data_IF_267097747485
#
_entry.id   IF_267097747485
#
_cell.length_a   1.000
_cell.length_b   1.000
_cell.length_c   1.000
_cell.angle_alpha   90.00
_cell.angle_beta   90.00
_cell.angle_gamma   90.00
#
_symmetry.space_group_name_H-M   'P 1'
#
loop_
_entity.id
_entity.type
_entity.pdbx_description
1 polymer ?
#
# COMPACT_ATOMS: atom_id res chain seq x y z
N UNK A 1 -7.04 0.58 -8.51
CA UNK A 1 -6.27 1.50 -6.82
C UNK A 1 -4.97 2.56 -7.53
N UNK A 2 -4.56 3.76 -6.40
CA UNK A 2 -3.47 4.34 -6.70
C UNK A 2 -2.38 3.72 -6.38
N UNK A 3 -1.29 4.24 -6.42
CA UNK A 3 0.16 3.67 -6.50
C UNK A 3 0.29 4.20 -4.88
N UNK A 4 -0.09 4.93 -4.38
CA UNK A 4 -0.13 5.43 -2.73
C UNK A 4 -0.82 4.29 -2.06
N UNK A 5 -2.47 3.99 -2.17
CA UNK A 5 -2.95 2.88 -1.38
C UNK A 5 -2.17 1.14 -1.53
N UNK A 6 -1.91 1.03 -2.87
CA UNK A 6 -0.91 0.02 -3.38
C UNK A 6 0.52 -0.01 -2.37
N UNK A 7 1.03 0.57 -2.29
CA UNK A 7 2.38 0.31 -1.36
C UNK A 7 2.39 0.94 -0.15
N UNK A 8 0.80 1.15 0.59
CA UNK A 8 0.50 1.19 1.70
C UNK A 8 0.41 -0.17 2.51
N UNK A 9 -0.71 -0.60 1.01
CA UNK A 9 -1.03 -2.19 1.18
C UNK A 9 0.30 -2.92 1.48
N UNK A 10 0.88 -2.69 0.64
CA UNK A 10 2.28 -3.63 0.58
C UNK A 10 3.01 -3.84 2.14
N UNK A 11 2.78 -2.65 2.56
CA UNK A 11 3.82 -2.34 4.02
C UNK A 11 2.86 -3.02 5.35
N UNK A 12 1.39 -3.46 5.08
CA UNK A 12 1.16 -4.02 5.64
C UNK A 12 0.64 -5.89 5.66
N UNK A 13 1.43 -5.85 5.13
CA UNK A 13 1.78 -7.70 5.09
C UNK A 13 2.79 -8.09 6.93
N UNK A 14 2.94 -7.35 7.22
CA UNK A 14 3.20 -6.97 8.48
C UNK A 14 2.76 -6.19 9.23
N UNK A 15 2.44 -5.91 10.26
CA UNK A 15 1.67 -5.05 11.11
C UNK A 15 2.61 -3.82 11.67
N UNK A 16 2.24 -3.06 11.35
CA UNK A 16 2.79 -1.45 10.99
C UNK A 16 2.46 -0.91 11.34
N UNK A 17 3.01 0.31 12.68
CA UNK A 17 1.61 1.65 13.30
C UNK A 17 2.48 2.74 11.48
N UNK A 18 1.83 4.18 11.39
CA UNK A 18 1.33 5.16 10.50
C UNK A 18 3.22 5.40 10.02
N UNK A 19 3.88 5.64 11.29
CA UNK A 19 5.05 6.13 11.00
C UNK A 19 5.94 4.99 10.21
N UNK A 20 5.27 3.69 11.16
CA UNK A 20 6.70 2.60 9.92
C UNK A 20 5.95 2.35 8.26
N UNK A 21 4.94 2.87 8.12
CA UNK A 21 4.76 2.54 7.37
C UNK A 21 5.41 3.65 5.95
N UNK A 22 5.41 5.03 6.77
CA UNK A 22 6.09 5.36 6.14
C UNK A 22 7.17 5.51 5.15
N UNK A 23 7.91 4.91 6.49
CA UNK A 23 9.49 4.50 6.42
C UNK A 23 9.66 3.03 5.33
N UNK A 24 8.75 2.32 5.91
CA UNK A 24 9.00 1.43 4.90
C UNK A 24 8.96 1.22 3.15
N UNK A 25 7.66 2.29 2.88
CA UNK A 25 7.12 2.88 1.66
C UNK A 25 8.35 3.68 0.67
N UNK A 26 8.77 4.68 1.47
CA UNK A 26 10.10 5.75 1.30
C UNK A 26 11.03 4.47 0.63
N UNK A 27 11.90 3.58 1.69
CA UNK A 27 13.01 2.28 1.61
C UNK A 27 12.40 1.72 0.49
N UNK A 28 11.14 0.85 0.19
CA UNK A 28 10.99 0.17 -0.90
C UNK A 28 10.90 1.12 -2.14
N UNK A 29 10.66 2.40 -2.07
CA UNK A 29 10.94 3.21 -3.66
C UNK A 29 11.71 4.39 -3.66
N UNK A 30 12.96 3.44 -2.95
CA UNK A 30 13.92 4.21 -2.81
C UNK A 30 14.36 5.65 -2.62
N UNK A 31 13.38 6.51 -1.99
CA UNK A 31 13.07 7.63 -2.12
C UNK A 31 12.06 8.45 -2.80
N UNK A 32 11.94 7.52 -3.68
CA UNK A 32 10.72 7.94 -5.12
C UNK A 32 9.54 8.76 -4.89
N UNK A 33 9.39 7.66 -3.16
CA UNK A 33 7.47 8.01 -3.11
C UNK A 33 7.87 8.46 -1.26
N UNK A 34 7.68 9.48 -1.01
CA UNK A 34 7.46 9.97 0.42
C UNK A 34 6.33 10.42 1.24
N UNK A 35 5.60 9.50 2.04
CA UNK A 35 3.87 10.01 2.29
C UNK A 35 3.88 11.10 3.58
N UNK A 36 3.25 11.95 3.69
CA UNK A 36 3.40 12.87 4.60
C UNK A 36 2.65 12.29 5.50
N UNK A 37 2.57 12.49 6.69
CA UNK A 37 1.81 12.07 7.68
C UNK A 37 0.36 12.38 7.74
N UNK A 38 -0.16 13.36 7.30
CA UNK A 38 -1.88 14.10 6.75
C UNK A 38 -2.25 12.72 5.61
N UNK A 39 -1.46 12.46 4.65
CA UNK A 39 -1.88 11.64 3.90
C UNK A 39 -1.89 10.30 4.35
N UNK A 40 -1.13 9.90 4.95
CA UNK A 40 -1.29 8.55 5.18
C UNK A 40 -2.13 8.00 6.27
N UNK A 41 -2.55 9.22 7.12
CA UNK A 41 -3.49 9.10 8.47
C UNK A 41 -4.88 8.99 7.25
N UNK A 42 -4.89 10.02 6.81
CA UNK A 42 -6.35 10.14 5.97
C UNK A 42 -6.52 8.99 5.25
N UNK A 43 -5.70 8.26 4.45
CA UNK A 43 -5.80 7.05 4.05
C UNK A 43 -5.79 5.82 4.36
N UNK A 44 -5.60 5.37 5.86
CA UNK A 44 -5.48 4.44 6.90
C UNK A 44 -7.33 4.28 7.60
N UNK A 45 -7.43 5.94 7.66
CA UNK A 45 -8.88 6.19 8.45
C UNK A 45 -9.91 5.33 7.23
N UNK A 46 -9.62 5.63 5.98
CA UNK A 46 -10.78 5.11 4.68
C UNK A 46 -10.48 3.71 4.78
N UNK A 47 -9.57 3.38 4.48
CA UNK A 47 -9.12 1.89 4.27
C UNK A 47 -9.52 1.25 5.73
N UNK A 48 -9.59 1.91 6.68
CA UNK A 48 -10.27 1.10 7.78
C UNK A 48 -11.31 0.86 7.96
N UNK A 49 -12.09 2.42 7.43
CA UNK A 49 -13.84 1.89 7.19
C UNK A 49 -14.36 1.28 6.02
N UNK A 50 -13.20 1.37 5.23
CA UNK A 50 -13.88 0.34 4.08
C UNK A 50 -13.14 -1.16 4.33
N UNK A 51 -13.12 -1.78 5.44
CA UNK A 51 -12.66 -2.62 5.61
C UNK A 51 -11.36 -3.35 5.58
N UNK A 52 -10.45 -2.20 4.67
CA UNK A 52 -9.11 -3.15 3.89
C UNK A 52 -8.28 -3.51 4.74
N UNK A 53 -8.19 -2.38 5.72
CA UNK A 53 -7.30 -3.07 7.15
C UNK A 53 -8.16 -3.15 8.48
N UNK A 54 -7.31 -3.23 9.25
CA UNK A 54 -7.78 -3.29 11.15
C UNK A 54 -6.73 -2.99 11.57
N UNK A 55 -7.19 -2.61 13.02
CA UNK A 55 -6.39 -2.84 14.09
C UNK A 55 -5.62 -3.84 14.69
N UNK A 56 -4.82 -4.02 14.72
CA UNK A 56 -3.73 -5.13 14.97
C UNK A 56 -3.48 -4.95 16.96
N UNK A 57 -3.34 -4.02 17.23
CA UNK A 57 -2.88 -3.59 18.31
C UNK A 57 -2.78 -2.21 18.61
N UNK A 58 -3.23 -1.61 19.69
CA UNK A 58 -3.13 -0.45 20.32
C UNK A 58 -2.00 -0.28 21.56
N UNK A 59 -0.82 0.30 21.26
CA UNK A 59 0.33 0.34 22.21
C UNK A 59 0.64 1.84 22.36
N UNK A 60 0.06 1.57 23.68
CA UNK A 60 0.85 3.37 24.37
C UNK A 60 0.51 4.32 23.21
N UNK A 61 0.73 4.71 22.23
CA UNK A 61 0.18 5.83 21.64
C UNK A 61 0.18 6.06 20.23
N UNK A 62 0.39 4.44 19.91
CA UNK A 62 0.18 3.90 18.72
C UNK A 62 -0.37 3.12 17.99
N UNK A 63 -1.25 3.15 17.25
CA UNK A 63 -2.17 2.37 16.54
C UNK A 63 -1.43 1.52 15.51
N UNK A 64 -1.20 0.04 15.60
CA UNK A 64 -0.69 -0.66 15.03
C UNK A 64 -1.93 -1.23 14.12
N UNK A 65 -1.61 -1.29 12.29
CA UNK A 65 -2.49 -1.66 11.50
C UNK A 65 -2.51 -3.24 11.24
N UNK A 66 -3.30 -3.82 10.57
CA UNK A 66 -2.50 -5.27 9.45
C UNK A 66 -3.73 -5.10 8.53
N UNK A 67 -3.64 -5.68 7.48
CA UNK A 67 -4.36 -5.61 6.11
C UNK A 67 -5.77 -6.85 6.21
N UNK A 68 -6.44 -6.42 5.98
CA UNK A 68 -7.46 -8.11 6.41
C UNK A 68 -7.63 -8.49 5.21
N UNK A 69 -8.71 -10.15 5.52
CA UNK A 69 -8.62 -10.43 3.87
C UNK A 69 -9.35 -9.99 3.00
N UNK A 70 -10.31 -8.74 3.01
CA UNK A 70 -11.21 -8.19 2.04
C UNK A 70 -9.46 -7.43 1.56
N UNK A 71 -8.66 -7.02 1.93
CA UNK A 71 -7.46 -6.27 1.54
C UNK A 71 -6.73 -6.79 0.62
N UNK A 72 -6.44 -8.07 1.22
CA UNK A 72 -5.33 -8.97 0.38
C UNK A 72 -5.86 -9.71 -0.64
N UNK A 73 -7.54 -9.51 -0.47
CA UNK A 73 -8.13 -10.23 -1.71
C UNK A 73 -7.99 -8.96 -2.66
N UNK A 74 -7.93 -7.83 -2.33
CA UNK A 74 -7.85 -6.91 -3.38
C UNK A 74 -6.69 -6.37 -3.54
N UNK A 75 -5.46 -6.98 -3.41
CA UNK A 75 -4.03 -6.75 -3.85
C UNK A 75 -3.88 -8.08 -4.22
N UNK A 76 -4.33 -9.09 -4.72
CA UNK A 76 -4.32 -9.99 -5.25
C UNK A 76 -4.99 -9.72 -6.99
N UNK A 77 -6.01 -9.01 -7.08
CA UNK A 77 -6.78 -8.61 -8.12
C UNK A 77 -5.70 -7.85 -8.65
N UNK A 78 -5.14 -6.35 -8.09
CA UNK A 78 -4.50 -5.98 -8.39
C UNK A 78 -3.05 -5.71 -8.85
N UNK A 79 -2.36 -6.80 -8.06
CA UNK A 79 -1.15 -7.56 -8.79
C UNK A 79 -1.52 -8.33 -10.02
N UNK A 80 -2.40 -8.53 -10.55
CA UNK A 80 -2.59 -9.40 -11.54
C UNK A 80 -2.67 -8.56 -12.40
N UNK A 81 -3.85 -7.20 -12.14
CA UNK A 81 -3.86 -6.30 -13.13
C UNK A 81 -2.62 -5.99 -13.42
N UNK A 82 -1.88 -5.25 -12.74
CA UNK A 82 -0.47 -4.55 -12.83
C UNK A 82 0.45 -5.82 -13.43
N UNK A 83 0.51 -7.09 -13.09
CA UNK A 83 0.87 -8.03 -14.34
C UNK A 83 0.56 -7.90 -15.96
N UNK A 84 -0.37 -7.99 -15.93
CA UNK A 84 -1.09 -7.70 -17.11
C UNK A 84 -0.35 -6.48 -17.58
N UNK A 85 -0.67 -5.28 -17.19
CA UNK A 85 -0.52 -3.77 -18.01
C UNK A 85 1.26 -4.15 -17.89
N UNK A 86 2.66 -5.11 -17.23
CA UNK A 86 3.46 -4.89 -17.44
C UNK A 86 3.69 -5.55 -18.67
N UNK A 87 3.76 -6.75 -18.78
CA UNK A 87 3.42 -7.61 -20.16
C UNK A 87 2.92 -7.18 -21.44
N UNK A 88 2.15 -6.15 -20.99
CA UNK A 88 1.39 -5.52 -22.80
C UNK A 88 2.81 -4.56 -22.78
N UNK A 89 2.72 -3.91 -21.75
CA UNK A 89 3.88 -2.35 -21.98
C UNK A 89 4.66 -3.35 -22.74
N UNK A 90 5.61 -3.99 -22.29
CA UNK A 90 7.02 -4.88 -22.82
C UNK A 90 6.53 -5.66 -23.88
N UNK A 91 5.75 -5.43 -24.48
CA UNK A 91 5.28 -6.21 -26.19
C UNK A 91 5.82 -4.49 -26.58
N UNK A 92 5.12 -3.37 -26.53
CA UNK A 92 5.73 -2.81 -26.82
C UNK A 92 6.56 -1.50 -27.22
N UNK A 93 7.03 -1.88 -25.82
CA UNK A 93 8.78 -0.92 -25.89
C UNK A 93 9.42 -0.50 -26.60
N UNK A 94 9.54 -1.06 -27.72
CA UNK A 94 10.41 -0.79 -29.09
C UNK A 94 9.71 0.43 -29.34
N UNK A 95 8.81 0.50 -29.68
CA UNK A 95 7.79 1.71 -30.27
C UNK A 95 7.96 2.72 -29.82
N UNK A 96 8.36 2.85 -28.59
CA UNK A 96 8.72 4.32 -27.64
C UNK A 96 10.11 4.71 -27.93
N UNK A 97 11.24 4.38 -27.78
CA UNK A 97 12.79 4.74 -27.79
C UNK A 97 12.88 5.75 -29.03
#
# INVERSE_FOLDING_TARGET
MTETAFYILLSLTIPRHGYGIIKHVEELTMGRLVLGSGTIYGRLTKMQRDEIITVYADEKRKTIYEITDVGKELMRHEITRLKELHENALMYEGEFK
#
